data_IF_038593425942
#
_entry.id   IF_038593425942
#
_cell.length_a   1.000
_cell.length_b   1.000
_cell.length_c   1.000
_cell.angle_alpha   90.00
_cell.angle_beta   90.00
_cell.angle_gamma   90.00
#
_symmetry.space_group_name_H-M   'P 1'
#
loop_
_entity.id
_entity.type
_entity.pdbx_description
1 polymer ?
#
# COMPACT_ATOMS: atom_id res chain seq x y z
N UNK A 1 -12.31 -10.57 8.00
CA UNK A 1 -11.96 -9.35 7.47
C UNK A 1 -10.77 -9.62 6.84
N UNK A 2 -10.70 -8.86 5.62
CA UNK A 2 -9.22 -9.15 4.90
C UNK A 2 -8.19 -7.88 5.27
N UNK A 3 -7.62 -8.53 5.97
CA UNK A 3 -6.02 -7.07 6.05
C UNK A 3 -4.50 -7.44 5.30
N UNK A 4 -4.49 -6.29 4.63
CA UNK A 4 -3.47 -6.26 4.40
C UNK A 4 -2.38 -5.43 4.70
N UNK A 5 -1.19 -5.74 5.04
CA UNK A 5 -0.05 -4.84 5.52
C UNK A 5 0.81 -5.19 4.36
N UNK A 6 2.37 -4.02 4.40
CA UNK A 6 3.15 -4.20 3.49
C UNK A 6 4.63 -3.55 3.86
N UNK A 7 5.98 -3.62 3.55
CA UNK A 7 6.39 -3.50 4.50
C UNK A 7 7.80 -3.18 2.69
N UNK A 8 8.73 -2.12 3.38
CA UNK A 8 9.59 -2.07 2.15
C UNK A 8 10.88 -2.22 2.98
N UNK A 9 11.98 -2.78 2.98
CA UNK A 9 13.57 -2.93 3.44
C UNK A 9 14.54 -2.69 2.07
N UNK A 10 15.53 -2.82 3.19
CA UNK A 10 16.77 -2.27 1.58
C UNK A 10 17.46 -3.65 2.30
N UNK A 11 17.95 -4.78 1.46
CA UNK A 11 19.06 -6.02 1.39
C UNK A 11 19.46 -5.55 -0.21
N UNK A 12 20.96 -5.73 0.67
CA UNK A 12 22.48 -4.92 0.01
C UNK A 12 21.77 -4.44 -1.24
N UNK A 13 21.35 -3.16 -0.78
CA UNK A 13 21.34 -1.75 -1.28
C UNK A 13 20.38 -1.73 -2.57
N UNK A 14 19.51 -2.52 -2.56
CA UNK A 14 18.42 -3.57 -2.93
C UNK A 14 17.37 -3.30 -1.97
N UNK A 15 16.37 -2.14 -2.82
CA UNK A 15 14.83 -1.98 -1.45
C UNK A 15 13.99 -3.20 -2.17
N UNK A 16 13.52 -3.81 -1.20
CA UNK A 16 12.36 -5.23 -1.24
C UNK A 16 11.35 -4.71 -0.85
N UNK A 17 10.28 -4.56 -1.79
CA UNK A 17 8.96 -4.52 -1.23
C UNK A 17 8.11 -5.70 -0.67
N UNK A 18 7.57 -5.65 0.67
CA UNK A 18 6.56 -7.31 0.71
C UNK A 18 5.42 -6.44 0.98
N UNK A 19 4.40 -7.56 0.36
CA UNK A 19 3.03 -7.50 1.21
C UNK A 19 2.87 -9.31 1.69
N UNK A 20 1.70 -8.94 2.40
CA UNK A 20 0.87 -10.12 3.10
C UNK A 20 -0.62 -10.10 3.06
N UNK A 21 -1.62 -10.64 2.35
CA UNK A 21 -2.99 -10.56 2.52
C UNK A 21 -3.43 -11.80 3.36
N UNK A 22 -4.03 -10.90 4.84
CA UNK A 22 -4.78 -12.47 5.48
C UNK A 22 -6.07 -12.12 5.10
N UNK A 23 -6.93 -13.56 5.56
CA UNK A 23 -8.73 -13.12 5.96
C UNK A 23 -8.35 -14.19 7.46
N UNK A 24 -8.76 -13.40 8.25
CA UNK A 24 -9.53 -14.41 9.75
C UNK A 24 -7.82 -14.27 9.85
N UNK A 25 -7.04 -13.64 9.99
CA UNK A 25 -5.70 -14.33 10.57
C UNK A 25 -4.74 -14.66 9.25
N UNK A 26 -5.85 -15.79 8.55
CA UNK A 26 -4.28 -16.39 7.94
C UNK A 26 -4.37 -16.10 6.61
N UNK A 27 -2.73 -15.95 6.06
CA UNK A 27 -2.13 -15.95 5.16
C UNK A 27 -2.68 -16.31 3.62
N UNK A 28 -3.54 -15.84 2.93
CA UNK A 28 -4.18 -16.02 1.44
C UNK A 28 -3.57 -15.63 0.50
N UNK A 29 -2.35 -14.35 0.65
CA UNK A 29 -1.24 -14.51 -0.45
C UNK A 29 -0.39 -13.55 0.40
N UNK A 30 1.14 -13.55 -0.25
CA UNK A 30 2.23 -13.26 0.09
C UNK A 30 3.18 -13.42 -0.91
N UNK A 31 3.50 -11.66 -1.15
CA UNK A 31 5.12 -11.60 -1.87
C UNK A 31 6.26 -10.60 -1.56
N UNK A 32 7.54 -11.18 -1.97
CA UNK A 32 8.36 -10.81 -1.70
C UNK A 32 9.18 -10.04 -2.84
N UNK A 33 9.47 -9.22 -3.26
CA UNK A 33 10.36 -8.90 -5.18
C UNK A 33 11.08 -7.53 -5.00
N UNK A 34 12.33 -7.54 -5.51
CA UNK A 34 12.62 -6.30 -5.88
C UNK A 34 11.59 -4.85 -5.80
N UNK A 35 11.72 -3.92 -5.50
CA UNK A 35 11.20 -2.84 -6.30
C UNK A 35 11.80 -2.55 -7.41
N UNK A 36 10.31 -2.10 -8.11
CA UNK A 36 11.68 -1.75 -10.12
C UNK A 36 11.91 -0.79 -9.65
N UNK A 37 12.34 -0.28 -10.79
CA UNK A 37 13.47 0.95 -11.48
C UNK A 37 13.05 2.34 -10.43
N UNK A 38 11.76 2.29 -10.53
CA UNK A 38 11.01 3.74 -9.89
C UNK A 38 12.24 4.09 -8.23
N UNK A 39 12.10 3.00 -7.51
CA UNK A 39 12.43 3.02 -6.22
C UNK A 39 14.10 2.91 -6.41
N UNK A 40 14.54 2.64 -7.63
CA UNK A 40 16.56 2.54 -7.18
C UNK A 40 16.46 4.50 -7.66
N UNK A 41 15.61 4.78 -8.29
CA UNK A 41 15.79 6.62 -8.47
C UNK A 41 15.33 7.39 -7.33
N UNK A 42 14.05 6.75 -6.63
CA UNK A 42 13.94 7.76 -5.41
C UNK A 42 14.77 7.54 -4.52
N UNK A 43 15.33 6.31 -4.27
CA UNK A 43 17.12 6.33 -3.23
C UNK A 43 17.95 7.18 -3.59
N UNK A 44 18.02 7.34 -4.66
CA UNK A 44 19.04 7.93 -4.97
C UNK A 44 18.52 10.01 -5.09
N UNK A 45 17.37 9.88 -4.99
CA UNK A 45 17.00 11.59 -5.15
C UNK A 45 16.26 11.49 -4.05
N UNK A 46 15.50 10.94 -3.04
CA UNK A 46 14.88 11.59 -1.95
C UNK A 46 15.28 10.84 0.06
N UNK A 47 16.43 9.90 -0.71
CA UNK A 47 16.83 9.60 0.26
C UNK A 47 16.12 8.34 0.70
N UNK A 48 16.81 7.21 1.49
CA UNK A 48 15.98 5.84 2.29
C UNK A 48 14.77 5.64 2.31
N UNK A 49 14.68 7.26 3.22
CA UNK A 49 13.13 7.23 4.24
C UNK A 49 12.15 6.97 2.89
N UNK A 50 12.23 8.18 2.32
CA UNK A 50 11.16 8.53 1.42
C UNK A 50 11.28 7.56 0.02
N UNK A 51 12.22 6.66 -0.29
CA UNK A 51 11.93 5.13 -1.07
C UNK A 51 11.37 4.12 -0.26
N UNK A 52 11.70 4.27 0.93
CA UNK A 52 10.89 2.82 1.56
C UNK A 52 9.41 3.25 1.70
N UNK A 53 8.88 4.46 2.04
CA UNK A 53 7.43 5.08 1.78
C UNK A 53 6.84 4.87 1.07
N UNK A 54 7.54 5.18 -0.55
CA UNK A 54 7.14 4.76 -1.60
C UNK A 54 7.06 3.52 -1.90
N UNK A 55 8.02 2.57 -1.69
CA UNK A 55 7.85 1.57 -1.66
C UNK A 55 6.83 0.76 -0.64
N UNK A 56 6.62 1.16 0.28
CA UNK A 56 5.33 0.64 0.59
C UNK A 56 4.03 0.56 0.34
N UNK A 57 4.01 1.98 -0.28
CA UNK A 57 2.93 2.11 -1.11
C UNK A 57 2.77 1.14 -2.19
N UNK A 58 3.78 1.19 -3.08
CA UNK A 58 4.08 0.14 -4.65
C UNK A 58 3.38 -1.47 -3.71
N UNK A 59 3.85 -1.64 -2.88
CA UNK A 59 3.46 -3.18 -2.12
C UNK A 59 1.81 -3.32 -1.95
N UNK A 60 1.62 -2.13 -1.24
CA UNK A 60 -0.02 -2.07 -0.99
C UNK A 60 -0.84 -2.17 -2.25
N UNK A 61 -0.11 -1.24 -3.24
CA UNK A 61 -0.88 -1.23 -5.01
C UNK A 61 -0.84 -2.61 -4.99
N UNK A 62 0.12 -3.68 -5.11
CA UNK A 62 0.36 -4.61 -5.50
C UNK A 62 -0.35 -5.59 -5.04
N UNK A 63 -0.60 -5.21 -3.48
CA UNK A 63 -1.54 -6.41 -2.60
C UNK A 63 -2.71 -6.10 -3.33
N UNK A 64 -3.30 -5.13 -3.13
CA UNK A 64 -4.49 -4.44 -4.01
C UNK A 64 -4.73 -5.23 -5.44
N UNK A 65 -4.29 -5.07 -6.33
CA UNK A 65 -4.45 -5.58 -7.43
C UNK A 65 -4.50 -7.38 -7.42
N UNK A 66 -3.41 -7.81 -6.57
CA UNK A 66 -3.83 -9.63 -6.48
C UNK A 66 -4.82 -9.63 -5.94
N UNK A 67 -5.74 -9.03 -4.90
CA UNK A 67 -6.93 -9.41 -4.56
C UNK A 67 -8.25 -9.35 -5.68
N UNK A 68 -7.46 -8.14 -6.13
CA UNK A 68 -8.80 -7.83 -7.61
C UNK A 68 -8.90 -9.19 -8.34
N UNK A 69 -7.75 -9.84 -8.63
CA UNK A 69 -7.96 -11.43 -9.90
C UNK A 69 -8.16 -12.26 -8.63
N UNK A 70 -8.18 -12.39 -7.70
CA UNK A 70 -9.03 -13.59 -6.77
C UNK A 70 -9.92 -13.65 -6.75
N UNK A 71 -10.82 -14.82 -6.63
CA UNK A 71 -12.13 -15.13 -6.19
C UNK A 71 -12.92 -14.30 -5.52
N UNK A 72 -13.91 -13.92 -5.27
CA UNK A 72 -14.68 -13.25 -4.30
C UNK A 72 -15.27 -14.24 -3.35
N UNK A 73 -15.44 -15.51 -3.77
CA UNK A 73 -16.12 -16.38 -3.22
C UNK A 73 -17.21 -16.28 -2.28
N UNK A 74 -16.50 -16.66 -1.19
CA UNK A 74 -17.37 -16.39 0.01
C UNK A 74 -16.37 -16.17 1.26
N UNK A 75 -15.64 -15.38 0.62
CA UNK A 75 -15.13 -14.13 1.81
C UNK A 75 -16.16 -12.91 1.71
N UNK A 76 -15.01 -12.82 2.87
CA UNK A 76 -15.64 -11.25 3.21
C UNK A 76 -15.05 -9.92 2.57
N UNK A 77 -16.49 -9.38 2.58
CA UNK A 77 -16.34 -7.67 1.36
C UNK A 77 -15.48 -6.74 2.38
N UNK A 78 -15.13 -6.87 3.58
CA UNK A 78 -14.14 -5.55 4.13
C UNK A 78 -12.82 -5.87 4.57
N UNK A 79 -11.94 -5.18 3.80
CA UNK A 79 -10.99 -4.87 3.50
C UNK A 79 -10.27 -4.14 4.84
N UNK A 80 -9.40 -4.15 5.29
CA UNK A 80 -8.45 -3.29 6.27
C UNK A 80 -6.97 -3.19 5.67
N UNK A 81 -6.90 -1.97 5.03
CA UNK A 81 -5.37 -1.61 4.79
C UNK A 81 -4.36 -0.80 5.85
N UNK A 82 -3.39 -1.32 5.89
CA UNK A 82 -2.45 -0.89 7.25
C UNK A 82 -1.67 -0.44 6.97
N UNK A 83 -1.36 0.69 6.96
CA UNK A 83 -0.40 1.83 6.63
C UNK A 83 0.85 2.67 7.66
N UNK A 84 1.87 2.21 7.55
CA UNK A 84 3.04 2.40 8.98
C UNK A 84 3.75 3.65 8.32
N UNK A 85 3.86 4.12 7.31
CA UNK A 85 4.02 5.56 6.75
C UNK A 85 3.45 6.74 7.05
N UNK A 86 3.95 8.30 7.23
CA UNK A 86 3.30 8.92 6.80
C UNK A 86 2.71 9.32 5.62
N UNK A 87 3.71 9.21 5.20
CA UNK A 87 3.70 9.06 2.99
C UNK A 87 2.60 8.55 2.87
N UNK A 88 2.70 6.95 2.87
CA UNK A 88 1.59 5.94 2.59
C UNK A 88 0.10 6.55 3.34
N UNK A 89 -0.02 7.12 4.54
CA UNK A 89 -1.23 7.59 5.32
C UNK A 89 -1.94 8.74 3.93
N UNK A 90 -1.09 9.45 3.80
CA UNK A 90 -1.36 10.83 2.98
C UNK A 90 -2.26 10.40 1.14
N UNK A 91 -0.98 9.17 1.05
CA UNK A 91 -1.51 8.98 -0.61
C UNK A 91 -2.35 8.44 -0.61
N UNK A 92 -2.95 7.41 0.20
CA UNK A 92 -4.29 6.94 0.54
C UNK A 92 -5.71 7.30 1.07
N UNK A 93 -5.25 8.23 1.94
CA UNK A 93 -6.29 9.65 2.80
C UNK A 93 -6.33 10.77 2.08
N UNK A 94 -5.72 11.60 1.42
CA UNK A 94 -5.22 12.83 1.03
C UNK A 94 -5.70 12.87 -0.47
N UNK A 95 -5.98 13.89 -0.78
CA UNK A 95 -6.37 14.06 -2.37
C UNK A 95 -5.28 14.87 -2.84
N UNK A 96 -5.02 14.79 -4.31
CA UNK A 96 -3.48 14.71 -4.83
C UNK A 96 -2.76 16.73 -4.75
N UNK A 97 -4.17 17.13 -4.69
CA UNK A 97 -4.00 18.57 -4.29
C UNK A 97 -3.51 18.75 -3.11
N UNK A 98 -3.80 18.03 -2.09
CA UNK A 98 -3.95 18.26 -0.67
C UNK A 98 -1.55 17.33 -0.21
N UNK A 99 -1.58 17.00 -1.48
CA UNK A 99 -0.35 16.20 -1.25
C UNK A 99 0.62 17.08 -1.64
N UNK A 100 1.45 18.03 -0.76
CA UNK A 100 2.46 18.85 -0.87
C UNK A 100 3.76 18.10 -1.59
N UNK A 101 3.64 17.24 -2.06
CA UNK A 101 4.58 16.48 -2.71
C UNK A 101 4.97 16.93 -4.31
N UNK A 102 6.18 17.10 -4.18
CA UNK A 102 6.71 17.73 -5.08
C UNK A 102 7.28 16.68 -6.02
N UNK A 103 7.47 15.21 -5.54
CA UNK A 103 7.83 14.43 -6.58
C UNK A 103 6.87 13.28 -7.58
N UNK A 104 7.12 13.56 -9.00
CA UNK A 104 6.70 12.59 -9.78
C UNK A 104 6.01 11.55 -9.66
N UNK A 105 7.11 10.70 -8.45
CA UNK A 105 7.22 9.23 -8.53
C UNK A 105 5.59 9.42 -7.16
N UNK A 106 5.30 10.01 -6.21
CA UNK A 106 4.40 10.28 -5.37
C UNK A 106 2.91 10.29 -5.77
N UNK A 107 3.29 11.28 -7.11
CA UNK A 107 1.83 11.99 -7.90
C UNK A 107 1.51 9.92 -8.72
N UNK A 108 2.01 9.79 -9.41
CA UNK A 108 2.07 8.57 -9.67
C UNK A 108 1.51 7.48 -9.00
N UNK A 109 1.96 6.96 -8.07
CA UNK A 109 1.51 6.19 -6.59
C UNK A 109 0.37 6.52 -6.50
N UNK A 110 0.09 7.80 -6.44
CA UNK A 110 -1.41 8.45 -5.81
C UNK A 110 -2.59 7.94 -6.91
N UNK A 111 -2.16 8.11 -7.92
CA UNK A 111 -3.38 7.22 -9.19
C UNK A 111 -3.48 6.22 -9.38
N UNK A 112 -2.15 5.14 -9.34
CA UNK A 112 -2.51 3.69 -8.82
C UNK A 112 -3.05 3.76 -7.70
N UNK A 113 -2.83 3.73 -6.79
CA UNK A 113 -4.07 3.56 -5.64
C UNK A 113 -5.14 3.99 -6.02
N UNK A 114 -5.45 5.39 -6.20
CA UNK A 114 -6.81 6.19 -6.58
C UNK A 114 -7.72 4.63 -7.68
N UNK A 115 -7.16 4.43 -8.76
CA UNK A 115 -7.49 3.19 -9.78
C UNK A 115 -7.93 1.90 -9.21
N UNK A 116 -6.84 1.45 -7.96
CA UNK A 116 -6.92 0.02 -7.84
C UNK A 116 -8.34 0.16 -6.63
N UNK A 117 -8.32 0.96 -5.90
CA UNK A 117 -9.19 1.47 -4.85
C UNK A 117 -10.51 1.33 -5.25
N UNK A 118 -10.84 2.29 -6.30
CA UNK A 118 -12.07 1.98 -7.33
C UNK A 118 -12.61 1.18 -7.83
N UNK A 119 -11.20 0.24 -8.35
CA UNK A 119 -11.66 -1.48 -8.77
C UNK A 119 -12.28 -2.28 -7.77
N UNK A 120 -11.48 -2.50 -6.83
CA UNK A 120 -11.93 -3.04 -5.21
C UNK A 120 -13.54 -2.41 -4.85
N UNK A 121 -14.13 -1.19 -5.00
CA UNK A 121 -15.22 -0.70 -4.84
C UNK A 121 -16.41 -1.17 -5.90
N UNK A 122 -15.91 -1.12 -6.79
CA UNK A 122 -16.90 -1.79 -7.48
C UNK A 122 -17.13 -3.00 -8.06
N UNK A 123 -16.03 -3.75 -7.39
CA UNK A 123 -16.22 -5.24 -7.17
C UNK A 123 -16.82 -5.76 -5.78
N UNK A 124 -17.79 -4.44 -5.09
CA UNK A 124 -18.46 -4.39 -3.84
C UNK A 124 -17.64 -5.08 -2.48
N UNK A 125 -16.53 -4.42 -2.46
CA UNK A 125 -15.42 -4.15 -1.05
C UNK A 125 -15.70 -2.75 -0.60
N UNK A 126 -15.66 -2.82 1.08
CA UNK A 126 -15.90 -2.06 1.25
C UNK A 126 -14.30 -1.88 1.99
N UNK A 127 -13.60 -0.93 1.84
CA UNK A 127 -12.05 -0.48 2.46
C UNK A 127 -12.06 0.77 3.33
N UNK A 128 -11.29 0.04 4.67
CA UNK A 128 -10.92 0.89 5.49
C UNK A 128 -9.38 1.14 5.33
N UNK A 129 -8.68 2.09 5.98
CA UNK A 129 -7.68 2.22 5.89
C UNK A 129 -6.65 2.60 7.19
N UNK A 130 -5.95 2.57 8.02
CA UNK A 130 -5.91 2.05 9.65
C UNK A 130 -4.25 2.71 9.76
N UNK A 131 -3.57 3.63 9.98
CA UNK A 131 -2.48 3.97 10.28
C UNK A 131 -2.00 3.26 11.56
N UNK A 132 -1.01 3.12 11.66
CA UNK A 132 0.22 2.18 12.47
C UNK A 132 1.01 2.80 13.07
N UNK A 133 1.49 2.48 14.17
CA UNK A 133 3.05 2.49 14.16
C UNK A 133 3.19 1.35 15.77
N UNK A 134 3.79 0.47 14.89
CA UNK A 134 4.01 -0.93 15.63
C UNK A 134 2.77 -1.70 15.62
N UNK A 135 2.35 -1.50 16.58
CA UNK A 135 1.12 -2.64 17.33
C UNK A 135 -0.13 -1.16 17.67
N UNK A 136 0.30 -0.12 17.73
CA UNK A 136 -0.60 0.70 18.44
C UNK A 136 -1.27 1.45 17.39
N UNK A 137 -2.36 2.01 16.42
CA UNK A 137 -3.70 2.35 15.83
C UNK A 137 -3.50 3.41 16.02
N UNK A 138 -3.29 4.44 15.30
CA UNK A 138 -3.08 6.04 15.72
C UNK A 138 -4.39 6.62 15.04
N UNK A 139 -5.02 6.07 13.55
CA UNK A 139 -5.46 7.07 12.97
C UNK A 139 -6.50 5.33 11.97
N UNK A 140 -7.95 5.94 11.82
CA UNK A 140 -8.45 4.78 11.09
C UNK A 140 -9.54 6.09 9.99
N UNK A 141 -9.99 5.69 8.93
CA UNK A 141 -10.69 6.18 7.78
C UNK A 141 -11.27 5.48 6.83
N UNK A 142 -12.34 5.36 6.29
CA UNK A 142 -13.18 4.74 5.23
C UNK A 142 -13.02 5.67 4.05
N UNK A 143 -12.78 4.68 3.03
CA UNK A 143 -12.05 5.32 1.38
C UNK A 143 -14.02 5.30 0.80
#
# INVERSE_FOLDING_TARGET
MITITANAIMDNDTLMSRYSIRQDGAIIAMEKRPTNDINKDAVSQFGPITARSLGEVIALTQAMEALTELPIGERTNAIDIRVSTTLAWKIFTKSQDSLAIRATHARYCHKQVASVVQTLIQQGYSITVTRVKGSTVLETTTL
#
